data_IF_489600332563
#
_entry.id   IF_489600332563
#
_cell.length_a   1.000
_cell.length_b   1.000
_cell.length_c   1.000
_cell.angle_alpha   90.00
_cell.angle_beta   90.00
_cell.angle_gamma   90.00
#
_symmetry.space_group_name_H-M   'P 1'
#
loop_
_entity.id
_entity.type
_entity.pdbx_description
1 polymer ?
#
# COMPACT_ATOMS: atom_id res chain seq x y z
N UNK A 1 -15.00 12.89 0.38
CA UNK A 1 -14.06 11.22 1.39
C UNK A 1 -12.69 11.57 1.05
N UNK A 2 -12.23 10.70 2.19
CA UNK A 2 -10.67 11.11 2.44
C UNK A 2 -10.17 9.85 1.88
N UNK A 3 -9.06 10.34 0.72
CA UNK A 3 -8.43 8.73 -0.06
C UNK A 3 -7.28 8.67 0.79
N UNK A 4 -7.15 7.31 1.28
CA UNK A 4 -5.87 6.47 1.26
C UNK A 4 -4.98 5.40 0.01
N UNK A 5 -4.28 6.16 -0.29
CA UNK A 5 -3.03 4.91 -0.66
C UNK A 5 -2.49 3.99 0.20
N UNK A 6 -3.15 1.98 -0.41
CA UNK A 6 -2.12 1.19 0.47
C UNK A 6 -1.45 0.42 -0.95
N UNK A 7 -0.12 0.31 -0.84
CA UNK A 7 0.79 0.22 -1.56
C UNK A 7 1.27 -1.22 -1.05
N UNK A 8 1.90 -1.76 -2.12
CA UNK A 8 2.56 -2.83 -2.01
C UNK A 8 3.88 -3.09 -2.39
N UNK A 9 5.06 -3.10 -2.76
CA UNK A 9 6.25 -3.11 -3.38
C UNK A 9 6.83 -4.95 -3.90
N UNK A 10 7.83 -4.79 -4.16
CA UNK A 10 8.37 -6.25 -5.34
C UNK A 10 7.86 -7.38 -4.25
N UNK A 11 7.45 -8.66 -5.02
CA UNK A 11 7.42 -9.92 -4.49
C UNK A 11 6.14 -10.32 -3.43
N UNK A 12 5.26 -8.83 -3.50
CA UNK A 12 4.53 -8.86 -2.44
C UNK A 12 2.74 -9.66 -3.35
N UNK A 13 2.83 -9.80 -5.03
CA UNK A 13 1.79 -10.42 -5.39
C UNK A 13 1.73 -12.14 -5.52
N UNK A 14 3.24 -12.58 -4.72
CA UNK A 14 2.74 -13.70 -4.39
C UNK A 14 2.67 -13.90 -2.72
N UNK A 15 2.72 -13.36 -2.42
CA UNK A 15 1.40 -13.74 -0.80
C UNK A 15 0.56 -14.63 -0.97
N UNK A 16 0.57 -15.87 -0.30
CA UNK A 16 -0.72 -17.02 -0.60
C UNK A 16 -0.13 -17.90 -0.91
N UNK A 17 1.17 -17.61 -1.66
CA UNK A 17 1.24 -19.33 -2.46
C UNK A 17 2.89 -18.96 -2.02
N UNK A 18 3.65 -18.10 -1.56
CA UNK A 18 4.93 -17.90 -0.69
C UNK A 18 5.17 -18.60 0.30
N UNK A 19 6.05 -19.75 0.67
CA UNK A 19 6.27 -20.40 1.79
C UNK A 19 5.44 -19.80 3.08
N UNK A 20 3.79 -20.60 2.81
CA UNK A 20 2.73 -20.32 4.33
C UNK A 20 3.31 -20.09 5.06
N UNK A 21 4.20 -21.23 5.74
CA UNK A 21 4.62 -20.92 7.06
C UNK A 21 5.70 -20.15 7.93
N UNK A 22 5.90 -19.49 6.90
CA UNK A 22 6.84 -18.15 7.27
C UNK A 22 6.15 -16.57 7.12
N UNK A 23 5.39 -17.03 5.78
CA UNK A 23 4.40 -15.30 5.19
C UNK A 23 2.77 -15.74 5.48
N UNK A 24 2.41 -16.72 6.36
CA UNK A 24 0.90 -16.63 6.25
C UNK A 24 0.23 -17.38 4.93
N UNK A 25 -0.96 -17.85 4.64
CA UNK A 25 -1.62 -18.24 3.73
C UNK A 25 -2.60 -17.12 2.83
N UNK A 26 -2.25 -15.96 3.45
CA UNK A 26 -3.47 -14.95 2.73
C UNK A 26 -2.96 -14.06 1.41
N UNK A 27 -3.31 -13.94 0.44
CA UNK A 27 -3.17 -13.40 -0.11
C UNK A 27 -3.49 -11.70 -0.51
N UNK A 28 -2.92 -10.58 -1.19
CA UNK A 28 -3.56 -9.40 -1.15
C UNK A 28 -4.95 -9.33 -1.52
N UNK A 29 -5.70 -9.87 -2.22
CA UNK A 29 -7.19 -9.46 -1.99
C UNK A 29 -7.98 -9.95 -1.27
N UNK A 30 -7.19 -10.91 -0.18
CA UNK A 30 -7.73 -11.35 1.34
C UNK A 30 -6.99 -9.94 2.53
N UNK A 31 -6.08 -9.39 1.75
CA UNK A 31 -5.84 -8.17 2.58
C UNK A 31 -6.83 -7.59 2.64
N UNK A 32 -6.84 -7.41 0.82
CA UNK A 32 -7.94 -6.02 0.43
C UNK A 32 -9.02 -6.42 1.22
N UNK A 33 -9.93 -7.19 1.01
CA UNK A 33 -11.09 -7.44 1.92
C UNK A 33 -11.50 -7.45 3.45
N UNK A 34 -10.11 -7.52 3.87
CA UNK A 34 -10.01 -7.58 5.42
C UNK A 34 -9.97 -6.09 5.76
N UNK A 35 -9.49 -4.99 4.71
CA UNK A 35 -9.18 -3.65 5.01
C UNK A 35 -10.72 -3.17 4.84
N UNK A 36 -11.04 -3.60 3.82
CA UNK A 36 -12.35 -3.22 3.11
C UNK A 36 -13.73 -3.39 4.55
N UNK A 37 -13.52 -4.64 5.18
CA UNK A 37 -14.60 -5.26 6.36
C UNK A 37 -14.46 -4.21 7.56
N UNK A 38 -13.10 -4.03 7.69
CA UNK A 38 -13.04 -3.31 9.29
C UNK A 38 -13.20 -1.58 8.76
N UNK A 39 -13.04 -0.96 7.38
CA UNK A 39 -13.82 -0.05 7.35
C UNK A 39 -15.55 -0.12 7.48
N UNK A 40 -16.19 -0.75 7.07
CA UNK A 40 -17.60 -1.48 7.80
C UNK A 40 -18.19 -1.42 9.01
N UNK A 41 -17.03 -2.33 9.31
CA UNK A 41 -17.48 -2.52 10.79
C UNK A 41 -17.22 -1.39 11.59
N UNK A 42 -16.44 -0.33 11.49
CA UNK A 42 -16.37 1.01 11.91
C UNK A 42 -16.75 1.69 11.48
N UNK A 43 -17.68 1.70 11.29
CA UNK A 43 -18.66 3.11 10.26
C UNK A 43 -17.75 3.66 9.32
N UNK A 44 -16.74 3.52 8.92
CA UNK A 44 -15.83 4.30 8.28
C UNK A 44 -15.93 3.89 6.50
N UNK A 45 -17.02 3.68 6.14
CA UNK A 45 -16.79 3.29 4.70
C UNK A 45 -17.38 4.62 4.03
N UNK A 46 -17.77 5.59 4.67
CA UNK A 46 -18.48 6.81 3.97
C UNK A 46 -17.39 7.71 4.22
N UNK A 47 -17.02 7.63 5.27
CA UNK A 47 -15.37 8.84 5.71
C UNK A 47 -13.80 8.72 4.42
N UNK A 48 -13.95 7.43 4.50
CA UNK A 48 -12.58 7.10 3.91
C UNK A 48 -12.88 6.26 2.93
N UNK A 49 -12.07 6.32 1.56
CA UNK A 49 -11.97 5.77 0.21
C UNK A 49 -10.49 5.01 -0.05
N UNK A 50 -10.37 3.73 0.04
CA UNK A 50 -8.90 3.29 0.04
C UNK A 50 -8.61 2.84 -1.76
N UNK A 51 -7.69 3.05 -2.02
CA UNK A 51 -7.33 2.93 -3.37
C UNK A 51 -5.57 1.90 -3.13
N UNK A 52 -5.65 0.25 -4.01
CA UNK A 52 -5.06 -0.50 -3.38
C UNK A 52 -3.73 -0.58 -5.16
N UNK A 53 -2.36 -0.96 -4.51
CA UNK A 53 -1.79 -0.76 -5.59
C UNK A 53 -0.50 -1.67 -5.39
N UNK A 54 -0.17 -2.55 -6.82
CA UNK A 54 1.14 -3.49 -6.23
C UNK A 54 1.73 -3.11 -7.35
N UNK A 55 3.14 -3.22 -7.28
CA UNK A 55 4.20 -3.22 -8.21
C UNK A 55 4.78 -3.75 -7.90
N UNK A 56 6.14 -4.79 -9.02
CA UNK A 56 7.33 -5.41 -8.67
C UNK A 56 8.40 -4.34 -9.07
N UNK A 57 7.78 -3.39 -9.81
CA UNK A 57 8.66 -2.61 -10.09
C UNK A 57 8.57 -0.91 -9.24
N UNK A 58 9.84 -0.47 -8.96
CA UNK A 58 9.87 0.74 -7.67
C UNK A 58 9.38 2.22 -8.94
N UNK A 59 9.88 2.22 -10.24
CA UNK A 59 9.27 3.55 -11.07
C UNK A 59 7.70 3.61 -10.81
N UNK A 60 7.25 1.91 -10.92
CA UNK A 60 5.71 1.84 -10.87
C UNK A 60 4.98 2.55 -10.11
N UNK A 61 6.14 2.24 -8.43
CA UNK A 61 5.50 3.02 -7.41
C UNK A 61 5.18 4.27 -7.20
N UNK A 62 6.38 4.67 -7.61
CA UNK A 62 7.19 5.95 -7.78
C UNK A 62 5.77 7.03 -8.67
N UNK A 63 5.70 6.31 -9.67
CA UNK A 63 4.61 7.00 -10.80
C UNK A 63 3.23 7.07 -9.91
N UNK A 64 2.72 6.08 -9.52
CA UNK A 64 1.60 5.71 -8.20
C UNK A 64 1.44 6.67 -7.84
N UNK A 65 2.48 7.16 -6.65
CA UNK A 65 2.27 8.14 -5.66
C UNK A 65 2.71 9.58 -5.96
N UNK A 66 2.88 9.80 -7.25
CA UNK A 66 2.78 11.09 -7.75
C UNK A 66 1.86 11.49 -8.69
N UNK A 67 1.30 10.40 -9.28
CA UNK A 67 -0.01 10.38 -10.08
C UNK A 67 -1.37 10.65 -9.00
N UNK A 68 -1.23 10.44 -7.52
CA UNK A 68 -2.29 10.82 -6.75
C UNK A 68 -2.07 11.19 -5.59
N UNK A 69 -1.12 11.95 -5.60
CA UNK A 69 -0.91 12.78 -4.39
C UNK A 69 -1.61 13.87 -4.18
N UNK A 70 -2.03 14.49 -5.03
CA UNK A 70 -3.21 15.84 -5.04
C UNK A 70 -4.08 15.00 -4.52
N UNK A 71 -4.80 14.31 -4.22
CA UNK A 71 -5.82 13.55 -4.06
C UNK A 71 -5.80 12.80 -2.91
N UNK A 72 -5.04 12.54 -2.22
CA UNK A 72 -4.05 11.57 -1.16
C UNK A 72 -4.29 12.12 0.03
N UNK A 73 -4.73 11.44 1.30
CA UNK A 73 -4.78 12.09 2.45
C UNK A 73 -3.25 11.67 3.11
N UNK A 74 -3.48 9.88 3.38
CA UNK A 74 -2.35 9.35 3.73
C UNK A 74 -2.26 7.80 2.67
N UNK A 75 -0.95 7.60 3.55
CA UNK A 75 -0.05 6.27 2.48
C UNK A 75 0.10 5.43 3.65
N UNK A 76 -0.43 4.13 3.16
CA UNK A 76 0.26 3.14 4.13
C UNK A 76 0.84 1.81 3.03
N UNK A 77 2.09 1.91 3.33
CA UNK A 77 3.39 1.21 1.82
C UNK A 77 3.97 0.24 2.96
N UNK A 78 3.73 -1.02 2.14
CA UNK A 78 4.91 -2.21 2.68
C UNK A 78 5.70 -2.10 1.16
N UNK A 79 6.93 -1.90 1.32
CA UNK A 79 7.93 -1.73 0.05
C UNK A 79 8.53 -3.23 -0.08
N UNK A 80 8.12 -4.01 0.66
CA UNK A 80 9.49 -5.44 0.82
C UNK A 80 10.60 -5.31 0.70
N UNK A 81 11.37 -6.00 0.18
CA UNK A 81 12.80 -5.46 -0.25
C UNK A 81 13.41 -3.99 -0.45
N UNK A 82 12.24 -3.17 -0.89
CA UNK A 82 12.42 -1.73 -0.93
C UNK A 82 13.18 -1.04 0.27
N UNK A 83 12.69 -1.49 1.26
CA UNK A 83 12.80 -0.90 3.05
C UNK A 83 14.46 -0.26 2.77
N UNK A 84 15.33 -1.15 2.47
CA UNK A 84 16.22 -0.73 2.91
C UNK A 84 17.36 -0.37 1.71
N UNK A 85 16.44 -0.33 0.62
CA UNK A 85 17.38 -0.05 -0.87
C UNK A 85 16.34 0.86 -1.87
N UNK A 86 15.86 1.34 -1.41
CA UNK A 86 14.66 2.29 -2.11
C UNK A 86 14.50 3.52 -2.14
N UNK A 87 15.45 4.00 -2.04
CA UNK A 87 16.03 5.53 -1.44
C UNK A 87 14.99 6.17 -2.66
N UNK A 88 15.17 6.33 -4.46
CA UNK A 88 13.90 6.96 -5.09
C UNK A 88 12.68 7.34 -4.40
N UNK A 89 12.24 5.58 -3.91
CA UNK A 89 11.15 5.33 -3.51
C UNK A 89 10.95 6.62 -2.28
N UNK A 90 11.55 6.58 -1.35
CA UNK A 90 11.74 6.90 -0.33
C UNK A 90 11.78 8.86 -0.19
N UNK A 91 12.24 8.95 -1.55
CA UNK A 91 12.40 10.35 -2.16
C UNK A 91 10.70 10.92 -1.95
N UNK A 92 10.19 9.74 -2.92
CA UNK A 92 8.91 10.32 -3.24
C UNK A 92 7.91 10.40 -2.48
N UNK A 93 8.11 9.48 -1.38
CA UNK A 93 6.72 9.62 -0.04
C UNK A 93 7.63 11.09 0.31
N UNK A 94 8.42 11.26 0.64
CA UNK A 94 9.21 12.92 1.15
C UNK A 94 8.57 14.11 0.59
N UNK A 95 8.72 13.66 -0.53
CA UNK A 95 8.54 14.45 -1.75
C UNK A 95 6.88 14.45 -1.94
N UNK A 96 6.09 14.06 -1.64
CA UNK A 96 4.22 13.62 -1.63
C UNK A 96 3.87 14.70 -0.16
N UNK A 97 4.41 14.91 0.67
CA UNK A 97 4.52 15.76 2.04
C UNK A 97 3.33 14.83 2.58
N UNK A 98 2.46 13.73 2.17
CA UNK A 98 1.81 13.55 2.93
C UNK A 98 2.03 12.26 3.71
N UNK A 99 1.24 12.08 5.25
CA UNK A 99 1.85 11.30 6.26
C UNK A 99 1.64 9.94 5.53
N UNK A 100 2.68 9.01 5.62
CA UNK A 100 3.07 7.91 5.06
C UNK A 100 3.69 6.78 6.56
N UNK A 101 3.07 5.47 6.40
CA UNK A 101 2.87 4.57 7.33
C UNK A 101 3.58 3.35 6.99
N UNK A 102 4.77 3.08 7.51
CA UNK A 102 5.42 1.43 6.47
C UNK A 102 4.85 0.18 7.60
N UNK A 103 4.59 -0.68 6.78
CA UNK A 103 4.78 -2.02 7.34
C UNK A 103 5.10 -3.07 7.38
#
# INVERSE_FOLDING_TARGET
MKKILVINGPNLNLLGSRDPEIYGNKNLQDVERMLNKFLVENKLEKEFEVQFFQSNHEGDLIDFIQDNTKDTHAIIINPGGLTTVGFPLLDALIDSSKLSIEV
#
